data_IF_750702414979
#
_entry.id   IF_750702414979
#
_cell.length_a   1.000
_cell.length_b   1.000
_cell.length_c   1.000
_cell.angle_alpha   90.00
_cell.angle_beta   90.00
_cell.angle_gamma   90.00
#
_symmetry.space_group_name_H-M   'P 1'
#
loop_
_entity.id
_entity.type
_entity.pdbx_description
1 polymer ?
#
# COMPACT_ATOMS: atom_id res chain seq x y z
N UNK A 1 -31.45 -4.84 27.84
CA UNK A 1 -30.58 -3.85 26.92
C UNK A 1 -30.00 -4.38 25.33
N UNK A 2 -29.79 -4.43 24.37
CA UNK A 2 -29.38 -5.01 23.24
C UNK A 2 -28.17 -4.18 23.34
N UNK A 3 -27.19 -4.27 23.47
CA UNK A 3 -25.78 -3.40 22.80
C UNK A 3 -25.42 -3.76 21.54
N UNK A 4 -25.53 -2.99 20.37
CA UNK A 4 -25.49 -2.82 19.32
C UNK A 4 -23.90 -2.55 19.68
N UNK A 5 -23.40 -3.22 19.15
CA UNK A 5 -21.64 -3.25 18.96
C UNK A 5 -21.60 -2.67 17.70
N UNK A 6 -21.64 -1.52 17.54
CA UNK A 6 -21.42 -1.26 15.59
C UNK A 6 -19.65 -1.83 15.10
N UNK A 7 -19.82 -3.00 14.43
CA UNK A 7 -18.35 -3.40 13.97
C UNK A 7 -18.20 -2.19 13.08
N UNK A 8 -16.50 -1.45 13.55
CA UNK A 8 -16.06 -0.56 12.68
C UNK A 8 -15.18 -1.33 12.47
N UNK A 9 -14.80 -0.59 10.82
CA UNK A 9 -13.51 -1.51 10.19
C UNK A 9 -12.95 -0.49 9.82
N UNK A 10 -11.40 -0.22 9.07
CA UNK A 10 -10.55 0.09 8.71
C UNK A 10 -9.58 -0.74 8.03
N UNK A 11 -9.17 0.10 6.76
CA UNK A 11 -8.72 -0.60 5.95
C UNK A 11 -7.23 0.22 5.56
N UNK A 12 -5.96 -0.85 5.61
CA UNK A 12 -4.71 0.18 5.35
C UNK A 12 -4.74 -0.04 3.58
N UNK A 13 -4.74 0.69 3.31
CA UNK A 13 -3.41 0.75 1.83
C UNK A 13 -2.24 0.83 1.88
N UNK A 14 -1.53 -0.16 1.50
CA UNK A 14 0.39 0.35 1.39
C UNK A 14 0.63 0.55 0.04
N UNK A 15 1.24 1.64 -0.30
CA UNK A 15 2.01 1.24 -1.37
C UNK A 15 3.62 1.30 -1.31
N UNK A 16 4.57 0.32 -2.07
CA UNK A 16 5.78 0.21 -1.85
C UNK A 16 6.95 0.53 -2.96
N UNK A 17 7.88 1.20 -2.90
CA UNK A 17 8.87 0.84 -4.21
C UNK A 17 10.07 0.54 -3.72
N UNK A 18 10.10 -0.62 -3.96
CA UNK A 18 10.85 -1.51 -3.24
C UNK A 18 12.34 -1.00 -3.38
N UNK A 19 13.04 -0.55 -4.60
CA UNK A 19 14.35 -0.17 -4.59
C UNK A 19 14.47 1.01 -4.20
N UNK A 20 13.84 2.11 -3.49
CA UNK A 20 13.77 2.95 -3.03
C UNK A 20 13.48 3.23 -1.36
N UNK A 21 12.59 2.10 -1.34
CA UNK A 21 11.96 2.07 0.42
C UNK A 21 10.97 3.03 0.70
N UNK A 22 10.73 3.47 -0.44
CA UNK A 22 9.52 4.78 -0.71
C UNK A 22 8.13 4.10 -0.31
N UNK A 23 7.19 4.39 0.82
CA UNK A 23 5.70 3.96 1.42
C UNK A 23 4.91 5.27 0.67
N UNK A 24 3.81 5.18 0.38
CA UNK A 24 2.87 5.73 0.69
C UNK A 24 1.46 4.94 1.31
N UNK A 25 1.13 5.51 2.20
CA UNK A 25 -0.31 4.66 2.51
C UNK A 25 -1.37 5.53 3.05
N UNK A 26 -2.77 4.43 3.13
CA UNK A 26 -4.03 5.31 3.10
C UNK A 26 -4.88 4.88 4.18
N UNK A 27 -5.06 4.96 5.12
CA UNK A 27 -6.28 4.40 5.77
C UNK A 27 -8.09 4.56 5.21
N UNK A 28 -8.46 4.43 5.05
CA UNK A 28 -10.06 4.29 4.61
C UNK A 28 -11.09 3.25 5.32
N UNK A 29 -12.32 3.86 5.21
CA UNK A 29 -13.44 2.59 6.05
C UNK A 29 -14.20 2.05 5.09
N UNK A 30 -13.82 2.01 3.30
CA UNK A 30 -14.20 1.23 2.61
C UNK A 30 -13.25 0.45 1.53
N UNK A 31 -13.51 -1.12 1.29
CA UNK A 31 -12.90 -1.75 0.32
C UNK A 31 -13.59 -1.75 -0.93
N UNK A 32 -13.69 -0.87 -1.92
CA UNK A 32 -14.45 -1.23 -3.03
C UNK A 32 -14.20 -0.50 -4.27
N UNK A 33 -14.88 -1.03 -5.67
CA UNK A 33 -14.47 -0.27 -7.00
C UNK A 33 -14.15 1.91 -6.49
N UNK A 34 -14.80 1.88 -5.81
CA UNK A 34 -14.76 3.40 -5.82
C UNK A 34 -13.81 4.24 -4.78
N UNK A 35 -13.65 3.00 -3.49
CA UNK A 35 -12.67 3.13 -2.48
C UNK A 35 -11.30 3.15 -3.39
N UNK A 36 -10.89 2.22 -3.86
CA UNK A 36 -9.66 2.00 -4.78
C UNK A 36 -9.68 2.90 -5.96
N UNK A 37 -10.40 3.41 -6.53
CA UNK A 37 -10.37 4.57 -7.41
C UNK A 37 -9.71 6.19 -6.70
N UNK A 38 -10.20 6.41 -5.39
CA UNK A 38 -9.99 7.10 -4.75
C UNK A 38 -8.62 7.07 -4.15
N UNK A 39 -8.04 5.91 -3.73
CA UNK A 39 -6.76 5.40 -3.13
C UNK A 39 -5.77 6.02 -4.55
N UNK A 40 -6.22 5.20 -5.68
CA UNK A 40 -5.11 5.68 -6.65
C UNK A 40 -4.88 6.74 -7.24
N UNK A 41 -6.01 7.53 -6.95
CA UNK A 41 -6.45 9.14 -7.26
C UNK A 41 -5.02 9.94 -6.13
N UNK A 42 -5.39 9.83 -5.11
CA UNK A 42 -4.08 10.37 -3.54
C UNK A 42 -2.93 9.77 -4.29
N UNK A 43 -2.77 8.15 -4.45
CA UNK A 43 -1.46 8.00 -4.63
C UNK A 43 -0.71 8.47 -5.65
N UNK A 44 -1.49 8.71 -6.82
CA UNK A 44 -1.00 9.43 -7.72
C UNK A 44 -0.63 10.71 -7.39
N UNK A 45 -1.51 11.54 -6.74
CA UNK A 45 -0.78 13.07 -6.84
C UNK A 45 0.06 12.89 -5.34
N UNK A 46 0.01 11.97 -4.69
CA UNK A 46 1.37 11.81 -3.70
C UNK A 46 3.03 11.94 -4.24
N UNK A 47 2.98 10.79 -5.57
CA UNK A 47 4.05 10.48 -6.16
C UNK A 47 4.21 11.47 -7.40
N UNK A 48 3.37 12.02 -7.91
CA UNK A 48 3.67 13.05 -9.34
C UNK A 48 3.52 12.31 -10.27
N UNK A 49 2.56 11.34 -10.30
CA UNK A 49 2.50 10.29 -11.40
C UNK A 49 1.09 11.21 -12.34
N UNK A 50 1.60 11.52 -13.60
CA UNK A 50 0.71 12.42 -14.79
C UNK A 50 1.56 11.68 -16.05
N UNK A 51 1.48 13.18 -17.43
CA UNK A 51 1.68 12.58 -18.10
C UNK A 51 3.90 12.79 -18.47
N UNK A 52 4.27 13.03 -17.94
CA UNK A 52 5.68 13.12 -17.79
C UNK A 52 6.54 12.03 -16.83
N UNK A 53 5.55 11.78 -15.97
CA UNK A 53 5.65 10.45 -15.11
C UNK A 53 4.93 9.54 -15.25
N UNK A 54 5.46 8.42 -15.18
CA UNK A 54 4.32 7.29 -15.99
C UNK A 54 5.22 6.47 -14.59
N UNK A 55 4.32 5.32 -13.85
CA UNK A 55 4.22 4.34 -13.09
C UNK A 55 3.38 3.12 -13.15
N UNK A 56 4.05 2.16 -13.17
CA UNK A 56 3.76 1.06 -13.23
C UNK A 56 3.33 0.24 -11.54
N UNK A 57 2.22 0.01 -11.36
CA UNK A 57 1.58 -0.82 -10.27
C UNK A 57 1.55 -1.78 -10.43
N UNK A 58 1.76 -2.64 -9.59
CA UNK A 58 1.59 -4.23 -9.60
C UNK A 58 0.58 -4.48 -8.68
N UNK A 59 -0.76 -5.56 -8.69
CA UNK A 59 -1.75 -5.31 -7.82
C UNK A 59 -1.57 -7.13 -8.16
N UNK A 60 -2.59 -7.22 -6.58
CA UNK A 60 -3.17 -9.07 -6.17
C UNK A 60 -4.50 -8.82 -7.42
N UNK A 61 -4.74 -10.09 -7.77
CA UNK A 61 -6.16 -10.30 -8.84
C UNK A 61 -6.95 -10.13 -7.85
N UNK A 62 -7.52 -9.46 -6.64
CA UNK A 62 -8.84 -9.01 -5.78
C UNK A 62 -9.75 -8.52 -6.74
N UNK A 63 -11.26 -9.05 -6.44
CA UNK A 63 -12.12 -8.67 -7.16
C UNK A 63 -12.11 -7.27 -7.59
N UNK A 64 -12.60 -6.28 -6.36
CA UNK A 64 -12.14 -4.79 -5.69
C UNK A 64 -11.21 -4.20 -7.17
N UNK A 65 -10.16 -4.64 -7.31
CA UNK A 65 -9.10 -4.50 -8.13
C UNK A 65 -9.42 -4.35 -9.25
N UNK A 66 -10.34 -5.12 -9.93
CA UNK A 66 -10.68 -5.22 -11.42
C UNK A 66 -12.19 -5.11 -11.85
N UNK A 67 -12.46 -4.08 -10.50
CA UNK A 67 -13.90 -3.79 -10.78
C UNK A 67 -14.22 -2.27 -12.05
N UNK A 68 -15.32 -2.77 -12.71
CA UNK A 68 -15.28 -1.93 -14.13
C UNK A 68 -15.62 -0.64 -14.02
N UNK A 69 -16.18 -0.35 -12.81
CA UNK A 69 -16.44 1.14 -12.23
C UNK A 69 -14.80 1.57 -11.34
N UNK A 70 -13.60 0.74 -11.53
CA UNK A 70 -12.75 1.26 -11.44
C UNK A 70 -11.40 2.30 -12.14
N UNK A 71 -11.32 3.67 -11.53
CA UNK A 71 -10.57 4.43 -12.48
C UNK A 71 -9.75 4.72 -11.54
N UNK A 72 -8.65 4.63 -13.40
CA UNK A 72 -7.12 4.70 -12.97
C UNK A 72 -6.80 6.15 -13.23
N UNK A 73 -5.48 6.84 -12.69
CA UNK A 73 -5.30 8.02 -12.60
C UNK A 73 -4.53 8.01 -14.32
N UNK A 74 -4.07 8.81 -14.67
CA UNK A 74 -3.10 9.38 -15.80
C UNK A 74 -2.10 9.43 -15.46
N UNK A 75 -1.34 8.43 -15.87
CA UNK A 75 0.37 8.13 -15.37
C UNK A 75 0.41 6.94 -14.98
N UNK A 76 -0.56 6.38 -14.27
CA UNK A 76 -0.43 5.10 -13.66
C UNK A 76 -0.88 3.93 -14.14
N UNK A 77 0.06 2.72 -14.66
CA UNK A 77 -0.39 1.47 -15.31
C UNK A 77 -0.42 0.67 -14.21
N UNK A 78 -1.69 -0.57 -14.30
CA UNK A 78 -1.97 -1.77 -13.48
C UNK A 78 -1.11 -2.49 -13.95
N UNK A 79 -0.73 -3.64 -13.64
CA UNK A 79 -0.19 -5.03 -13.80
C UNK A 79 -0.98 -5.53 -12.80
N UNK A 80 -1.68 -7.04 -13.07
CA UNK A 80 -1.90 -7.76 -12.15
C UNK A 80 -1.06 -8.94 -11.77
N UNK A 81 -0.62 -9.58 -10.78
CA UNK A 81 -0.37 -10.72 -10.55
C UNK A 81 -1.18 -12.18 -10.63
N UNK A 82 0.17 -13.03 -11.36
CA UNK A 82 -0.85 -13.96 -11.42
C UNK A 82 -1.55 -14.39 -9.86
N UNK A 83 -2.29 -15.76 -9.84
CA UNK A 83 -3.26 -15.72 -9.10
C UNK A 83 -2.06 -16.79 -8.07
N UNK A 84 -2.77 -16.58 -6.72
CA UNK A 84 -1.73 -17.51 -5.82
C UNK A 84 -0.83 -17.02 -5.49
N UNK A 85 0.13 -15.88 -6.25
CA UNK A 85 1.30 -15.82 -6.10
C UNK A 85 1.82 -14.73 -4.89
N UNK A 86 1.43 -14.76 -3.53
CA UNK A 86 2.03 -14.09 -2.36
C UNK A 86 3.50 -13.45 -2.62
N UNK A 87 4.26 -14.71 -2.88
CA UNK A 87 5.61 -14.42 -3.02
C UNK A 87 6.77 -13.85 -4.04
N UNK A 88 5.64 -13.13 -4.94
CA UNK A 88 5.59 -12.02 -6.02
C UNK A 88 5.59 -10.55 -5.35
N UNK A 89 5.00 -10.50 -4.40
CA UNK A 89 4.26 -8.88 -4.09
C UNK A 89 5.23 -8.71 -3.04
N UNK A 90 6.24 -7.75 -2.67
CA UNK A 90 7.32 -7.16 -1.73
C UNK A 90 6.24 -6.52 -0.77
N UNK A 91 5.06 -5.45 -1.35
CA UNK A 91 4.28 -5.19 -0.73
C UNK A 91 3.64 -6.33 1.24
N UNK A 92 3.65 -7.47 0.78
CA UNK A 92 3.08 -8.15 1.95
C UNK A 92 4.67 -8.54 3.18
N UNK A 93 5.73 -8.06 2.72
CA UNK A 93 6.67 -8.01 3.88
C UNK A 93 6.46 -6.57 4.52
N UNK A 94 5.51 -5.70 4.37
CA UNK A 94 5.05 -4.27 5.16
C UNK A 94 4.60 -4.70 6.04
N UNK A 95 3.09 -6.04 5.82
CA UNK A 95 2.50 -5.94 7.10
C UNK A 95 2.80 -6.45 8.24
N UNK A 96 3.89 -7.25 8.49
CA UNK A 96 4.69 -7.34 9.69
C UNK A 96 5.61 -6.15 10.18
N UNK A 97 5.82 -5.44 9.77
CA UNK A 97 6.41 -4.03 10.04
C UNK A 97 5.54 -3.24 11.37
N UNK A 98 4.35 -2.94 9.90
CA UNK A 98 2.95 -2.62 10.69
C UNK A 98 2.39 -3.36 12.30
N UNK A 99 2.26 -4.53 12.12
CA UNK A 99 1.81 -5.54 13.02
C UNK A 99 2.94 -5.44 14.26
N UNK A 100 4.30 -5.06 14.27
CA UNK A 100 5.07 -5.11 15.66
C UNK A 100 4.44 -3.64 16.32
N UNK A 101 3.83 -2.68 16.17
CA UNK A 101 3.37 -2.11 17.05
C UNK A 101 1.89 -2.36 17.76
N UNK A 102 1.37 -3.47 16.93
CA UNK A 102 -0.18 -3.83 17.34
C UNK A 102 -0.48 -5.11 18.02
N UNK A 103 0.81 -6.23 17.84
CA UNK A 103 1.27 -7.33 18.17
C UNK A 103 0.78 -7.40 20.07
N UNK A 104 0.06 -8.49 20.42
CA UNK A 104 -0.23 -8.16 21.77
C UNK A 104 -0.29 -7.68 22.69
N UNK A 105 -0.89 -6.42 21.86
CA UNK A 105 -1.55 -4.63 22.32
C UNK A 105 -3.26 -5.15 22.52
N UNK A 106 -4.10 -4.72 23.62
CA UNK A 106 -5.48 -4.33 23.49
C UNK A 106 -5.39 -3.05 23.31
N UNK A 107 -6.66 -2.86 22.57
CA UNK A 107 -7.13 -1.75 22.46
C UNK A 107 -8.24 -1.33 22.91
N UNK A 108 -8.80 -0.51 23.41
CA UNK A 108 -9.72 -0.06 24.12
C UNK A 108 -11.21 0.47 22.97
N UNK A 109 -10.67 1.13 22.38
CA UNK A 109 -11.38 1.99 20.90
C UNK A 109 -10.63 1.39 19.41
N UNK A 110 -11.31 1.54 18.50
CA UNK A 110 -10.96 1.58 16.73
C UNK A 110 -10.25 2.38 16.73
N UNK A 111 -10.16 3.64 17.13
CA UNK A 111 -9.65 4.98 17.07
C UNK A 111 -8.13 4.97 18.10
N UNK A 112 -7.88 4.56 18.78
CA UNK A 112 -6.80 4.35 19.40
C UNK A 112 -5.75 3.36 18.77
N UNK A 113 -6.41 2.50 17.97
CA UNK A 113 -5.77 1.44 17.10
C UNK A 113 -5.33 1.91 15.96
N UNK A 114 -5.92 3.50 15.44
CA UNK A 114 -5.56 3.98 14.30
C UNK A 114 -4.92 5.11 14.51
N UNK A 115 -4.53 5.23 15.11
CA UNK A 115 -3.96 6.41 15.80
C UNK A 115 -2.45 5.74 15.95
N UNK A 116 -2.16 4.55 16.36
CA UNK A 116 -0.71 3.78 16.71
C UNK A 116 -0.73 3.14 14.99
N UNK A 117 -1.31 3.06 14.59
CA UNK A 117 -1.36 2.35 12.87
C UNK A 117 -0.91 3.78 12.22
N UNK A 118 -0.86 4.42 12.30
CA UNK A 118 -1.10 5.86 11.73
C UNK A 118 0.45 5.93 11.69
N UNK A 119 0.64 6.11 13.41
CA UNK A 119 2.06 6.87 13.66
C UNK A 119 2.99 5.51 13.17
N UNK A 120 2.97 4.40 13.09
CA UNK A 120 3.66 3.70 12.44
C UNK A 120 3.63 3.77 10.91
N UNK A 121 3.14 4.12 10.48
CA UNK A 121 3.05 4.01 8.79
C UNK A 121 3.69 5.50 8.66
N UNK A 122 3.90 6.89 10.14
CA UNK A 122 4.78 7.78 9.51
C UNK A 122 6.20 7.42 9.90
N UNK A 123 6.24 6.55 10.65
CA UNK A 123 7.50 6.15 11.03
C UNK A 123 8.13 5.31 9.96
N UNK A 124 7.52 4.65 9.18
CA UNK A 124 8.25 3.81 8.24
C UNK A 124 8.31 4.98 6.48
N UNK A 125 7.59 6.07 6.63
CA UNK A 125 7.60 6.74 5.28
C UNK A 125 8.57 7.57 5.69
N UNK A 126 9.17 7.85 7.12
CA UNK A 126 10.84 8.37 7.25
C UNK A 126 11.80 7.59 7.69
N UNK A 127 11.85 6.02 7.38
CA UNK A 127 12.60 5.43 7.12
C UNK A 127 12.71 4.39 6.41
N UNK A 128 12.88 4.67 4.71
CA UNK A 128 12.92 3.93 3.81
C UNK A 128 14.49 3.12 3.53
N UNK A 129 14.79 2.95 4.61
CA UNK A 129 16.12 1.94 4.46
C UNK A 129 15.78 0.78 5.90
N UNK A 130 14.61 0.89 6.49
CA UNK A 130 14.03 -0.31 6.88
C UNK A 130 13.51 -0.82 5.51
N UNK A 131 11.87 -0.53 5.16
CA UNK A 131 11.09 -0.94 4.20
C UNK A 131 12.06 -1.71 3.16
N UNK A 132 13.05 -0.70 2.76
CA UNK A 132 13.57 -1.62 1.42
C UNK A 132 14.77 -2.72 1.69
N UNK A 133 14.84 -2.98 2.94
CA UNK A 133 15.71 -4.25 3.68
C UNK A 133 14.72 -5.26 3.69
N UNK A 134 13.20 -5.06 4.10
CA UNK A 134 12.42 -5.84 3.83
C UNK A 134 11.42 -5.87 2.56
N UNK A 135 11.70 -5.32 1.36
CA UNK A 135 10.94 -5.17 0.48
C UNK A 135 11.84 -5.55 -0.74
N UNK A 136 12.73 -5.19 -0.83
CA UNK A 136 14.21 -5.34 -2.11
C UNK A 136 14.27 -6.50 -2.04
N UNK A 137 13.73 -7.45 -3.12
CA UNK A 137 14.24 -8.95 -3.26
C UNK A 137 14.85 -9.03 -4.24
N UNK A 138 15.67 -10.20 -4.44
CA UNK A 138 17.09 -10.44 -5.20
C UNK A 138 16.80 -10.22 -6.85
N UNK A 139 14.86 -10.32 -7.07
CA UNK A 139 15.06 -10.50 -8.51
C UNK A 139 14.13 -9.11 -8.88
N UNK A 140 14.02 -8.44 -8.24
CA UNK A 140 13.39 -6.44 -8.10
C UNK A 140 14.36 -6.12 -9.34
N UNK A 141 14.10 -5.22 -10.33
CA UNK A 141 14.76 -4.62 -11.72
C UNK A 141 15.65 -3.26 -10.48
N UNK A 142 16.86 -3.45 -11.18
CA UNK A 142 17.95 -2.87 -10.62
C UNK A 142 17.64 -1.44 -11.20
N UNK A 143 17.53 -0.45 -10.92
CA UNK A 143 17.96 0.39 -12.40
C UNK A 143 19.57 0.78 -12.99
N UNK A 144 19.72 0.20 -13.94
CA UNK A 144 20.58 0.24 -15.36
C UNK A 144 21.02 1.29 -15.32
N UNK A 145 21.33 2.54 -14.53
CA UNK A 145 22.31 3.44 -15.54
C UNK A 145 22.79 2.85 -16.61
N UNK A 146 22.69 3.50 -17.72
CA UNK A 146 22.87 2.77 -19.13
C UNK A 146 24.89 3.72 -18.61
N UNK A 147 25.61 3.07 -18.21
CA UNK A 147 27.41 3.51 -18.33
C UNK A 147 27.17 4.20 -19.73
N UNK A 148 27.06 5.62 -19.59
CA UNK A 148 27.68 6.49 -20.69
C UNK A 148 28.95 6.04 -21.04
N UNK A 149 29.29 5.79 -22.06
CA UNK A 149 30.65 5.40 -22.73
C UNK A 149 30.74 7.13 -23.26
#
# INVERSE_FOLDING_TARGET
>A
MCLRRRYQWYYLFGFVHPASGRTEWLLTTTVSGAGMSAALKDFAARVGAGTTRRMVLVLDGAGWHRSKSLVVPEGIHLVFQPPYSPALQPAENLWPLVHEVVANRDFRALDELKDVVSERCTELSSNPAVVKRRTLYHWWPRDHHPKVE
#
